data_IF_178927976258
#
_entry.id   IF_178927976258
#
_cell.length_a   1.000
_cell.length_b   1.000
_cell.length_c   1.000
_cell.angle_alpha   90.00
_cell.angle_beta   90.00
_cell.angle_gamma   90.00
#
_symmetry.space_group_name_H-M   'P 1'
#
loop_
_entity.id
_entity.type
_entity.pdbx_description
1 polymer ?
#
# COMPACT_ATOMS: atom_id res chain seq x y z
N UNK A 1 -9.56 20.71 11.24
CA UNK A 1 -9.29 19.27 10.24
C UNK A 1 -10.18 18.53 10.46
N UNK A 2 -11.63 18.77 9.49
CA UNK A 2 -12.45 17.65 9.76
C UNK A 2 -12.12 16.46 8.92
N UNK A 3 -12.08 15.36 9.70
CA UNK A 3 -12.04 14.45 8.88
C UNK A 3 -12.74 13.55 7.95
N UNK A 4 -13.89 13.97 7.57
CA UNK A 4 -15.50 13.87 6.44
C UNK A 4 -15.22 14.41 5.06
N UNK A 5 -13.74 14.81 4.60
CA UNK A 5 -14.27 14.98 3.03
C UNK A 5 -14.02 13.72 2.12
N UNK A 6 -15.27 13.84 1.17
CA UNK A 6 -15.31 13.03 0.24
C UNK A 6 -14.32 12.86 -0.46
N UNK A 7 -13.87 11.62 -1.28
CA UNK A 7 -12.88 11.50 -2.06
C UNK A 7 -12.92 12.42 -3.38
N UNK A 8 -11.31 12.49 -3.59
CA UNK A 8 -11.59 13.06 -5.12
C UNK A 8 -9.88 12.68 -5.69
N UNK A 9 -10.06 12.78 -6.99
CA UNK A 9 -8.56 12.65 -8.01
C UNK A 9 -8.73 14.11 -8.54
N UNK A 10 -7.26 14.62 -8.09
CA UNK A 10 -7.09 15.69 -9.16
C UNK A 10 -5.73 15.48 -10.45
N UNK A 11 -6.05 15.55 -11.22
CA UNK A 11 -5.11 15.50 -12.70
C UNK A 11 -4.08 16.45 -12.64
N UNK A 12 -2.84 16.28 -12.86
CA UNK A 12 -1.87 17.11 -12.91
C UNK A 12 -1.09 16.98 -14.35
N UNK A 13 -1.43 18.14 -15.32
CA UNK A 13 -1.10 18.24 -16.90
C UNK A 13 0.74 19.08 -16.55
N UNK A 14 1.70 17.71 -16.85
CA UNK A 14 2.89 18.52 -16.42
C UNK A 14 3.14 19.54 -17.81
N UNK A 15 2.38 19.46 -19.14
CA UNK A 15 2.95 19.73 -20.05
C UNK A 15 2.31 21.84 -19.61
N UNK A 16 1.39 21.38 -19.13
CA UNK A 16 0.51 22.32 -19.20
C UNK A 16 0.66 23.28 -17.49
N UNK A 17 1.47 23.13 -17.05
CA UNK A 17 1.82 23.51 -15.08
C UNK A 17 0.60 23.31 -14.89
N UNK A 18 -0.45 22.79 -14.78
CA UNK A 18 -1.71 23.09 -14.61
C UNK A 18 -2.14 21.76 -13.81
N UNK A 19 -3.19 21.91 -12.70
CA UNK A 19 -4.03 21.08 -11.79
C UNK A 19 -5.44 21.40 -12.48
N UNK A 20 -6.35 19.77 -12.74
CA UNK A 20 -7.54 19.87 -12.43
C UNK A 20 -8.17 19.30 -11.68
N UNK A 21 -8.66 19.41 -10.82
CA UNK A 21 -9.54 19.22 -9.24
C UNK A 21 -11.14 18.44 -9.55
N UNK A 22 -11.33 17.55 -8.61
CA UNK A 22 -12.71 16.88 -8.81
C UNK A 22 -13.03 16.06 -10.23
N UNK A 23 -11.85 15.93 -11.01
CA UNK A 23 -11.71 14.97 -11.97
C UNK A 23 -13.07 13.75 -11.76
N UNK A 24 -12.94 12.91 -11.14
CA UNK A 24 -14.01 11.85 -10.62
C UNK A 24 -15.23 12.51 -10.67
N UNK A 25 -15.12 13.54 -9.96
CA UNK A 25 -16.80 14.38 -9.54
C UNK A 25 -17.45 14.34 -10.72
N UNK A 26 -16.56 15.35 -11.87
CA UNK A 26 -17.25 15.78 -12.85
C UNK A 26 -17.52 14.81 -14.07
N UNK A 27 -16.55 13.50 -13.99
CA UNK A 27 -16.90 12.36 -14.44
C UNK A 27 -18.31 11.61 -14.88
N UNK A 28 -18.23 11.51 -12.85
CA UNK A 28 -18.93 10.10 -12.45
C UNK A 28 -20.49 11.20 -12.13
N UNK A 29 -21.37 12.58 -12.74
CA UNK A 29 -22.31 13.04 -12.65
C UNK A 29 -22.55 13.79 -11.43
N UNK A 30 -21.57 14.13 -10.49
CA UNK A 30 -21.24 14.67 -9.48
C UNK A 30 -21.48 13.85 -8.02
N UNK A 31 -20.99 11.88 -8.41
CA UNK A 31 -21.12 11.08 -7.46
C UNK A 31 -19.76 11.86 -6.99
N UNK A 32 -18.93 10.76 -5.53
CA UNK A 32 -18.08 11.22 -4.74
C UNK A 32 -16.82 9.72 -4.68
N UNK A 33 -16.08 9.38 -4.91
CA UNK A 33 -15.47 7.94 -4.51
C UNK A 33 -15.72 7.35 -2.99
N UNK A 34 -16.40 8.01 -2.00
CA UNK A 34 -16.49 7.50 -0.48
C UNK A 34 -15.97 8.87 0.01
N UNK A 35 -15.53 8.60 1.46
CA UNK A 35 -14.58 9.06 2.50
C UNK A 35 -13.12 8.74 2.54
N UNK A 36 -12.26 9.80 2.82
CA UNK A 36 -11.14 9.30 2.99
C UNK A 36 -10.14 8.45 2.04
N UNK A 37 -10.18 8.94 0.85
CA UNK A 37 -9.51 8.17 -0.36
C UNK A 37 -7.82 7.58 0.42
N UNK A 38 -7.76 6.19 0.25
CA UNK A 38 -6.65 5.98 1.02
C UNK A 38 -5.46 5.51 -0.33
N UNK A 39 -5.98 4.62 -0.86
CA UNK A 39 -4.77 4.49 -2.36
C UNK A 39 -5.15 4.53 -3.64
N UNK A 40 -4.65 4.51 -4.91
CA UNK A 40 -5.15 3.94 -6.15
C UNK A 40 -4.21 2.77 -6.53
N UNK A 41 -4.38 1.67 -7.04
CA UNK A 41 -3.91 0.83 -7.77
C UNK A 41 -4.18 0.59 -9.27
N UNK A 42 -3.06 0.45 -10.28
CA UNK A 42 -3.50 0.66 -11.56
C UNK A 42 -3.60 -1.03 -11.93
N UNK A 43 -4.52 -2.06 -12.10
CA UNK A 43 -4.55 -3.67 -12.20
C UNK A 43 -5.10 -4.17 -13.27
N UNK A 44 -4.93 -4.66 -14.32
CA UNK A 44 -5.22 -5.53 -15.45
C UNK A 44 -6.34 -4.09 -16.40
N UNK A 45 -5.46 -2.67 -16.19
CA UNK A 45 -5.64 -1.66 -16.85
C UNK A 45 -7.13 -1.07 -16.80
N UNK A 46 -7.41 -1.21 -15.60
CA UNK A 46 -8.60 -0.72 -14.45
C UNK A 46 -7.68 0.00 -13.05
N UNK A 47 -8.39 1.07 -12.82
CA UNK A 47 -7.49 1.89 -11.52
C UNK A 47 -9.00 1.73 -10.33
N UNK A 48 -8.03 1.01 -9.58
CA UNK A 48 -8.67 0.32 -8.10
C UNK A 48 -8.71 1.60 -7.52
N UNK A 49 -9.63 2.02 -6.54
CA UNK A 49 -9.77 3.41 -6.03
C UNK A 49 -10.03 2.84 -4.28
N UNK A 50 -9.41 2.37 -3.28
CA UNK A 50 -10.14 2.54 -1.99
C UNK A 50 -10.17 3.46 -0.99
N UNK A 51 -11.56 3.95 -0.44
CA UNK A 51 -11.25 4.83 0.78
C UNK A 51 -11.93 4.09 1.70
N UNK A 52 -11.73 4.77 2.89
CA UNK A 52 -12.16 4.25 3.97
C UNK A 52 -13.52 3.54 4.48
N UNK A 53 -14.54 4.77 3.77
CA UNK A 53 -16.08 4.52 4.22
C UNK A 53 -16.82 5.12 2.63
N UNK A 54 -17.96 4.26 2.72
CA UNK A 54 -19.17 4.67 1.77
C UNK A 54 -18.81 3.55 0.52
N UNK A 55 -17.91 4.10 -0.42
CA UNK A 55 -17.48 3.17 -1.46
C UNK A 55 -16.53 2.92 -1.25
N UNK A 56 -16.17 1.58 -0.51
CA UNK A 56 -14.81 1.30 -0.17
C UNK A 56 -13.85 0.80 -1.38
N UNK A 57 -14.07 0.54 -2.52
CA UNK A 57 -13.28 0.06 -3.59
C UNK A 57 -14.39 0.37 -4.98
N UNK A 58 -13.77 1.49 -5.58
CA UNK A 58 -14.74 1.75 -6.91
C UNK A 58 -13.79 1.77 -7.65
N UNK A 59 -13.89 1.03 -8.86
CA UNK A 59 -13.57 0.85 -10.34
C UNK A 59 -13.60 1.77 -11.12
N UNK A 60 -12.74 1.85 -11.79
CA UNK A 60 -12.68 3.01 -13.38
C UNK A 60 -11.68 2.58 -14.42
N UNK A 61 -12.34 3.32 -15.71
CA UNK A 61 -11.29 3.40 -16.43
C UNK A 61 -10.16 4.13 -15.91
N UNK A 62 -9.06 4.26 -16.12
CA UNK A 62 -7.63 4.98 -15.59
C UNK A 62 -7.85 6.44 -16.72
N UNK A 63 -8.35 6.52 -18.13
CA UNK A 63 -8.24 7.68 -18.93
C UNK A 63 -9.22 8.47 -18.53
N UNK A 64 -10.72 8.27 -18.32
CA UNK A 64 -11.75 8.66 -18.41
C UNK A 64 -12.11 8.61 -17.09
N UNK A 65 -11.40 7.85 -16.26
CA UNK A 65 -11.83 7.86 -14.51
C UNK A 65 -13.60 7.97 -14.35
N UNK A 66 -14.17 7.26 -15.52
CA UNK A 66 -15.73 6.54 -15.59
C UNK A 66 -15.53 5.48 -14.86
N UNK A 67 -16.77 5.26 -13.92
CA UNK A 67 -16.56 4.09 -12.43
C UNK A 67 -17.63 3.35 -13.34
N UNK A 68 -17.00 1.94 -13.41
CA UNK A 68 -17.40 0.88 -13.81
C UNK A 68 -17.99 0.00 -12.45
N UNK A 69 -17.72 0.18 -11.73
CA UNK A 69 -18.26 -0.94 -10.63
C UNK A 69 -17.68 -0.37 -9.24
N UNK A 70 -18.64 -0.42 -7.77
CA UNK A 70 -17.66 -0.66 -6.68
C UNK A 70 -18.41 -1.40 -5.72
N UNK A 71 -17.57 -1.57 -4.91
CA UNK A 71 -17.83 -3.42 -4.23
C UNK A 71 -18.75 -2.27 -2.63
N UNK A 72 -19.19 -1.04 -2.71
CA UNK A 72 -19.87 -0.60 -1.58
C UNK A 72 -19.37 -0.67 -0.15
N UNK A 73 -19.89 -1.11 1.02
CA UNK A 73 -18.83 -1.24 2.03
C UNK A 73 -18.75 -2.41 2.61
N UNK A 74 -17.52 -2.50 3.57
CA UNK A 74 -16.93 -3.84 3.59
C UNK A 74 -17.08 -3.95 5.26
N UNK A 75 -18.48 -4.17 5.54
CA UNK A 75 -18.76 -4.15 6.65
C UNK A 75 -18.88 -2.96 8.38
N UNK A 76 -17.65 -3.41 8.86
CA UNK A 76 -17.28 -2.12 9.33
C UNK A 76 -16.10 -2.22 9.76
N UNK A 77 -15.09 -2.52 8.47
CA UNK A 77 -13.70 -2.11 8.03
C UNK A 77 -13.70 -1.12 6.93
N UNK A 78 -12.34 -0.05 7.45
CA UNK A 78 -12.28 0.54 6.53
C UNK A 78 -10.69 0.37 5.22
N UNK A 79 -10.96 0.15 4.03
CA UNK A 79 -10.37 -0.14 2.97
C UNK A 79 -8.87 0.74 2.84
N UNK A 80 -7.41 0.60 3.04
CA UNK A 80 -6.28 0.67 2.59
C UNK A 80 -5.89 0.44 1.62
N UNK A 81 -5.91 -0.89 0.35
CA UNK A 81 -5.42 -1.20 -0.68
C UNK A 81 -5.85 -2.00 -1.43
N UNK A 82 -6.06 -2.09 -2.36
CA UNK A 82 -6.21 -2.76 -3.24
C UNK A 82 -4.94 -3.57 -3.77
N UNK A 83 -5.19 -5.03 -3.86
CA UNK A 83 -3.74 -5.96 -4.52
C UNK A 83 -4.43 -6.82 -5.32
N UNK A 84 -4.09 -6.83 -7.07
CA UNK A 84 -4.62 -7.69 -8.08
C UNK A 84 -3.90 -8.99 -7.28
N UNK A 85 -4.04 -10.36 -7.41
CA UNK A 85 -3.94 -11.25 -7.38
C UNK A 85 -3.46 -12.18 -8.79
N UNK A 86 -4.56 -12.35 -9.58
CA UNK A 86 -4.76 -12.64 -11.11
C UNK A 86 -6.28 -11.96 -11.68
N UNK A 87 -6.59 -12.90 -12.42
CA UNK A 87 -7.96 -11.81 -13.72
C UNK A 87 -9.22 -12.00 -13.21
N UNK A 88 -8.93 -12.89 -11.96
CA UNK A 88 -10.42 -13.11 -11.24
C UNK A 88 -10.86 -12.93 -9.37
N UNK A 89 -9.71 -12.59 -9.00
CA UNK A 89 -9.27 -12.04 -7.95
C UNK A 89 -8.13 -11.06 -7.23
N UNK A 90 -8.77 -10.21 -6.67
CA UNK A 90 -7.89 -9.44 -5.94
C UNK A 90 -8.09 -9.23 -4.14
N UNK A 91 -7.38 -8.84 -3.19
CA UNK A 91 -7.17 -8.25 -2.40
C UNK A 91 -7.70 -6.70 -1.54
N UNK A 92 -8.29 -6.77 -0.75
CA UNK A 92 -8.40 -5.33 -0.06
C UNK A 92 -8.00 -5.74 1.23
N UNK A 93 -6.99 -4.63 1.81
CA UNK A 93 -6.62 -4.86 2.73
C UNK A 93 -7.38 -3.70 3.76
N UNK A 94 -7.80 -3.85 4.97
CA UNK A 94 -8.46 -3.21 6.13
C UNK A 94 -7.85 -3.36 7.21
N UNK A 95 -8.58 -2.51 8.11
CA UNK A 95 -8.34 -2.68 9.78
C UNK A 95 -8.84 -3.82 10.32
N UNK A 96 -8.52 -4.86 10.46
CA UNK A 96 -8.88 -6.28 11.37
C UNK A 96 -8.33 -7.53 10.76
N UNK A 97 -9.00 -7.26 9.02
CA UNK A 97 -8.36 -8.41 8.12
C UNK A 97 -8.12 -8.17 6.83
N UNK A 98 -8.20 -8.96 6.10
CA UNK A 98 -8.32 -8.34 4.79
C UNK A 98 -9.71 -9.50 3.86
N UNK A 99 -10.04 -8.51 2.81
CA UNK A 99 -10.84 -9.99 2.19
C UNK A 99 -10.73 -9.97 0.46
N UNK A 100 -11.31 -10.91 0.13
CA UNK A 100 -11.03 -11.51 -1.21
C UNK A 100 -11.98 -10.92 -1.90
N UNK A 101 -12.29 -10.05 -3.15
CA UNK A 101 -12.67 -9.65 -4.34
C UNK A 101 -13.04 -10.43 -5.64
N UNK A 102 -14.10 -11.14 -5.51
CA UNK A 102 -13.96 -11.69 -6.67
C UNK A 102 -14.19 -10.42 -8.24
N UNK A 103 -12.90 -10.10 -8.72
CA UNK A 103 -13.32 -9.01 -10.29
C UNK A 103 -14.64 -9.26 -10.69
N UNK A 104 -15.09 -10.27 -11.39
CA UNK A 104 -16.29 -10.42 -12.47
C UNK A 104 -17.23 -9.79 -11.49
N UNK A 105 -17.98 -10.58 -10.32
CA UNK A 105 -19.49 -10.27 -9.37
C UNK A 105 -19.10 -9.16 -8.60
N UNK A 106 -17.45 -8.64 -8.13
CA UNK A 106 -17.67 -8.04 -6.94
C UNK A 106 -17.90 -8.19 -6.12
N UNK A 107 -18.70 -9.55 -5.79
CA UNK A 107 -18.69 -10.15 -4.64
C UNK A 107 -17.33 -10.35 -3.56
N UNK A 108 -17.48 -10.10 -2.50
CA UNK A 108 -16.16 -9.45 -1.33
C UNK A 108 -16.71 -11.02 -0.25
N UNK A 109 -15.66 -11.58 -0.02
CA UNK A 109 -15.29 -12.10 1.31
C UNK A 109 -14.09 -11.83 2.32
N UNK A 110 -14.39 -11.56 3.31
CA UNK A 110 -13.87 -11.51 4.58
C UNK A 110 -13.22 -12.95 5.06
N UNK A 111 -11.70 -12.82 5.15
CA UNK A 111 -10.82 -13.91 5.69
C UNK A 111 -10.31 -13.92 6.56
N UNK A 112 -10.21 -14.77 7.68
CA UNK A 112 -10.24 -14.69 9.08
C UNK A 112 -8.20 -15.37 9.32
N UNK A 113 -7.18 -14.78 9.15
CA UNK A 113 -6.13 -15.84 9.55
C UNK A 113 -5.80 -17.19 10.95
N UNK A 114 -5.51 -17.62 10.26
CA UNK A 114 -5.09 -19.42 11.54
C UNK A 114 -4.51 -18.69 12.75
N UNK A 115 -5.10 -18.48 13.91
CA UNK A 115 -4.08 -18.77 15.32
C UNK A 115 -3.77 -17.63 15.49
N UNK A 116 -4.33 -16.81 15.49
CA UNK A 116 -3.93 -14.42 15.76
C UNK A 116 -4.87 -14.25 15.65
N UNK A 117 -5.26 -12.89 16.47
CA UNK A 117 -5.87 -11.89 16.46
C UNK A 117 -4.83 -11.00 15.87
N UNK A 118 -5.57 -10.53 14.41
CA UNK A 118 -4.42 -9.62 13.99
C UNK A 118 -5.75 -8.28 13.62
N UNK A 119 -4.80 -6.77 14.28
CA UNK A 119 -5.58 -5.82 13.99
C UNK A 119 -5.71 -4.66 12.61
N UNK A 120 -5.27 -5.64 11.58
CA UNK A 120 -5.26 -5.30 10.23
C UNK A 120 -4.16 -5.75 9.19
N UNK A 121 -4.48 -5.20 7.92
CA UNK A 121 -3.64 -5.58 7.53
C UNK A 121 -3.16 -3.95 6.63
N UNK A 122 -1.97 -4.01 6.28
CA UNK A 122 -1.35 -2.81 5.48
C UNK A 122 -1.34 -3.04 3.71
N UNK A 123 0.01 -2.54 3.47
CA UNK A 123 0.39 -2.68 2.23
C UNK A 123 1.07 -4.20 1.82
N UNK A 124 0.35 -4.18 1.00
CA UNK A 124 0.70 -5.87 -0.02
C UNK A 124 1.39 -5.72 -1.41
N UNK A 125 2.50 -6.90 -2.00
CA UNK A 125 2.27 -7.50 -3.11
C UNK A 125 2.38 -8.73 -4.02
N UNK A 126 1.67 -8.95 -4.66
CA UNK A 126 1.32 -10.54 -5.11
C UNK A 126 3.15 -10.67 -6.08
N UNK A 127 3.55 -11.84 -5.64
CA UNK A 127 4.78 -11.97 -6.42
C UNK A 127 5.22 -13.38 -6.42
N UNK A 128 5.34 -14.06 -7.23
CA UNK A 128 6.25 -15.51 -7.27
C UNK A 128 5.04 -16.55 -6.60
N UNK A 129 3.69 -16.18 -6.80
CA UNK A 129 3.12 -17.27 -6.34
C UNK A 129 2.52 -16.99 -4.65
N UNK A 130 2.97 -16.09 -4.52
CA UNK A 130 2.49 -15.73 -2.99
C UNK A 130 2.58 -14.23 -2.88
N UNK A 131 1.06 -14.25 -1.73
CA UNK A 131 0.48 -12.64 -1.54
C UNK A 131 1.75 -12.23 -0.51
N UNK A 132 2.51 -10.97 -0.17
CA UNK A 132 3.38 -10.58 0.54
C UNK A 132 2.77 -9.34 1.02
N UNK A 133 2.46 -10.08 2.50
CA UNK A 133 1.60 -8.92 2.93
C UNK A 133 2.12 -7.90 4.68
N UNK A 134 2.21 -6.68 5.11
CA UNK A 134 2.20 -6.20 6.04
C UNK A 134 1.42 -6.57 6.74
N UNK A 135 0.91 -7.22 8.16
CA UNK A 135 0.03 -7.61 9.23
C UNK A 135 0.17 -6.80 10.33
N UNK A 136 -0.36 -6.05 11.01
CA UNK A 136 0.05 -5.54 12.55
C UNK A 136 -1.10 -6.80 13.27
N UNK A 137 -0.13 -7.21 13.96
CA UNK A 137 -0.64 -7.63 15.47
C UNK A 137 -1.89 -7.14 16.33
N UNK A 138 -2.50 -7.40 17.02
CA UNK A 138 -3.16 -7.32 18.38
C UNK A 138 -2.41 -6.70 19.40
N UNK A 139 -2.85 -4.97 19.41
CA UNK A 139 -1.93 -3.94 20.67
C UNK A 139 -0.86 -3.34 19.73
N UNK A 140 -0.11 -2.63 20.11
CA UNK A 140 0.90 -1.85 19.49
C UNK A 140 1.74 -2.53 19.55
N UNK A 141 1.50 -3.89 18.72
CA UNK A 141 3.06 -4.66 18.64
C UNK A 141 3.68 -4.26 17.11
N UNK A 142 4.95 -4.57 16.91
CA UNK A 142 5.48 -4.36 15.57
C UNK A 142 5.51 -4.64 14.60
N UNK A 143 4.74 -4.67 13.58
CA UNK A 143 3.63 -4.86 12.16
C UNK A 143 4.98 -5.76 11.64
N UNK A 144 4.51 -7.53 11.21
CA UNK A 144 5.52 -8.18 10.94
C UNK A 144 4.87 -8.57 9.02
N UNK A 145 5.57 -8.93 8.67
CA UNK A 145 5.49 -9.52 6.67
C UNK A 145 5.28 -11.29 6.96
N UNK A 146 4.22 -11.17 6.41
CA UNK A 146 3.70 -12.72 5.87
C UNK A 146 4.17 -12.88 3.98
N UNK A 147 3.99 -14.28 4.20
CA UNK A 147 3.92 -15.13 2.79
C UNK A 147 1.72 -15.83 2.93
N UNK A 148 1.52 -15.40 1.65
CA UNK A 148 0.25 -16.86 2.04
C UNK A 148 0.42 -17.18 0.38
N UNK A 149 0.19 -18.19 0.19
CA UNK A 149 -0.46 -18.69 -1.17
C UNK A 149 -1.64 -17.80 -2.16
N UNK A 150 -1.11 -17.73 -2.91
CA UNK A 150 -1.90 -17.39 -4.00
C UNK A 150 -3.19 -18.17 -4.22
N UNK A 151 -2.53 -19.69 -4.58
CA UNK A 151 -3.74 -20.48 -4.82
C UNK A 151 -4.28 -20.49 -4.10
N UNK A 152 -4.28 -20.85 -2.92
CA UNK A 152 -5.32 -20.69 -1.86
C UNK A 152 -6.26 -19.24 -2.28
N UNK A 153 -5.64 -18.32 -2.06
CA UNK A 153 -6.43 -17.46 -1.47
C UNK A 153 -7.36 -17.27 -3.43
N UNK A 154 -6.96 -17.77 -4.35
CA UNK A 154 -8.03 -17.80 -5.58
C UNK A 154 -8.77 -19.01 -5.54
N UNK A 155 -8.77 -19.94 -4.42
CA UNK A 155 -9.88 -21.10 -4.73
C UNK A 155 -11.03 -20.76 -5.02
N UNK A 156 -12.30 -21.18 -5.76
CA UNK A 156 -13.38 -21.02 -5.79
C UNK A 156 -14.60 -21.15 -4.62
N UNK A 157 -13.49 -22.56 -3.66
CA UNK A 157 -14.19 -22.77 -2.96
C UNK A 157 -14.18 -22.30 -1.45
N UNK A 158 -13.10 -21.14 -1.42
CA UNK A 158 -13.13 -20.76 -0.33
C UNK A 158 -14.10 -19.86 0.16
N UNK A 159 -14.23 -20.53 1.28
CA UNK A 159 -15.32 -19.29 2.19
C UNK A 159 -14.72 -18.35 3.36
N UNK A 160 -16.05 -17.59 3.91
CA UNK A 160 -15.24 -16.45 5.20
C UNK A 160 -15.00 -16.99 5.88
N UNK A 161 -15.36 -18.63 6.47
CA UNK A 161 -14.57 -19.64 7.59
C UNK A 161 -13.80 -20.14 7.64
N UNK A 162 -12.82 -20.31 6.76
CA UNK A 162 -11.66 -20.89 5.80
C UNK A 162 -10.48 -20.11 6.38
N UNK A 163 -9.48 -20.86 7.14
CA UNK A 163 -8.40 -20.31 7.58
C UNK A 163 -7.19 -20.15 6.84
N UNK A 164 -6.47 -19.40 5.90
CA UNK A 164 -5.56 -19.17 5.40
C UNK A 164 -4.25 -18.77 6.44
N UNK A 165 -3.35 -20.08 5.58
CA UNK A 165 -2.08 -20.32 6.78
C UNK A 165 -1.44 -18.69 5.98
N UNK A 166 -0.76 -18.16 7.38
CA UNK A 166 0.22 -17.43 6.96
C UNK A 166 1.83 -17.60 7.46
N UNK A 167 2.62 -17.61 6.58
CA UNK A 167 3.67 -17.61 7.05
C UNK A 167 4.89 -16.50 7.11
N UNK A 168 5.42 -16.56 8.32
CA UNK A 168 6.13 -14.78 8.46
C UNK A 168 7.53 -15.10 7.91
N UNK A 169 7.73 -13.64 7.65
CA UNK A 169 9.10 -13.66 7.01
C UNK A 169 10.04 -12.66 8.44
N UNK A 170 11.17 -12.83 8.34
CA UNK A 170 11.79 -12.10 9.41
C UNK A 170 12.09 -10.72 9.38
N UNK A 171 11.08 -9.69 8.58
CA UNK A 171 10.83 -8.22 8.78
C UNK A 171 10.13 -7.71 9.60
N UNK A 172 10.41 -6.88 10.51
CA UNK A 172 9.41 -6.59 11.50
C UNK A 172 9.16 -4.86 10.98
N UNK A 173 8.02 -4.40 10.60
CA UNK A 173 7.91 -3.22 10.20
C UNK A 173 6.98 -1.99 11.11
N UNK A 174 7.40 -0.63 10.84
CA UNK A 174 6.41 0.23 11.59
C UNK A 174 6.17 1.33 10.53
N UNK A 175 4.54 1.73 10.88
CA UNK A 175 3.80 2.41 10.01
C UNK A 175 3.63 1.86 8.28
N UNK A 176 3.39 2.75 7.52
CA UNK A 176 3.42 2.58 6.03
C UNK A 176 4.40 2.28 5.04
N UNK A 177 4.57 1.06 5.29
CA UNK A 177 5.35 -0.03 4.59
C UNK A 177 5.16 -0.40 3.03
N UNK A 178 5.56 -0.08 2.03
CA UNK A 178 5.37 0.03 0.72
C UNK A 178 6.65 -1.73 -0.06
N UNK A 179 5.97 -2.28 -0.70
CA UNK A 179 7.01 -2.89 -1.63
C UNK A 179 7.38 -2.40 -3.10
N UNK A 180 8.23 -2.65 -3.45
CA UNK A 180 8.64 -2.36 -4.81
C UNK A 180 9.23 -3.86 -5.60
N UNK A 181 8.57 -3.73 -6.44
CA UNK A 181 9.04 -4.71 -7.46
C UNK A 181 9.95 -4.29 -8.39
N UNK A 182 11.06 -4.73 -8.50
CA UNK A 182 12.87 -4.08 -9.22
C UNK A 182 12.65 -5.29 -10.60
N UNK A 183 13.04 -4.46 -11.73
CA UNK A 183 13.64 -5.71 -13.21
C UNK A 183 14.37 -6.63 -12.25
N UNK A 184 15.03 -6.52 -11.53
CA UNK A 184 15.88 -7.66 -11.24
C UNK A 184 15.52 -8.63 -10.63
N UNK A 185 14.29 -8.58 -10.76
CA UNK A 185 13.05 -9.85 -10.21
C UNK A 185 12.83 -9.99 -8.75
N UNK A 186 13.60 -8.91 -8.15
CA UNK A 186 13.10 -9.19 -6.51
C UNK A 186 12.40 -7.65 -6.18
N UNK A 187 11.93 -8.52 -4.98
CA UNK A 187 11.12 -6.84 -3.98
C UNK A 187 11.88 -6.42 -3.05
N UNK A 188 11.97 -5.14 -2.82
CA UNK A 188 12.37 -4.52 -2.31
C UNK A 188 11.43 -3.59 -1.19
N UNK A 189 11.70 -3.63 0.11
CA UNK A 189 10.76 -2.70 1.38
C UNK A 189 11.54 -2.33 2.26
N UNK A 190 11.18 -1.59 3.67
CA UNK A 190 12.10 -1.19 4.41
C UNK A 190 11.54 -1.88 5.94
N UNK A 191 12.50 -2.33 6.66
CA UNK A 191 12.45 -2.62 8.14
C UNK A 191 12.84 -1.50 9.13
N UNK A 192 11.73 -1.22 9.72
CA UNK A 192 12.57 -0.76 11.09
C UNK A 192 12.70 -1.74 12.44
N UNK A 193 13.60 -2.07 12.73
CA UNK A 193 13.73 -2.90 13.93
C UNK A 193 13.39 -2.11 15.76
N UNK A 194 12.97 -3.67 16.46
CA UNK A 194 12.32 -2.93 18.02
C UNK A 194 14.02 -1.53 18.34
N UNK A 195 14.80 -1.68 18.41
CA UNK A 195 15.83 -1.07 18.55
C UNK A 195 16.18 -0.12 17.66
N UNK A 196 15.24 0.03 17.12
CA UNK A 196 15.00 1.17 16.34
C UNK A 196 16.27 1.86 14.85
N UNK A 197 16.50 0.71 14.76
CA UNK A 197 17.46 0.39 13.81
C UNK A 197 16.69 0.25 12.36
N UNK A 198 16.97 1.19 11.47
CA UNK A 198 16.50 1.01 9.22
C UNK A 198 17.08 -0.05 8.72
N UNK A 199 16.19 -0.57 7.96
CA UNK A 199 17.35 -1.24 7.13
C UNK A 199 16.48 -1.41 5.48
N UNK A 200 17.33 -1.14 4.48
CA UNK A 200 16.57 -1.83 2.87
C UNK A 200 16.55 -2.90 2.98
N UNK A 201 15.81 -3.93 2.64
CA UNK A 201 15.77 -5.53 2.52
C UNK A 201 15.62 -5.42 1.24
N UNK A 202 16.21 -6.74 0.87
CA UNK A 202 15.34 -7.28 -0.52
C UNK A 202 15.12 -8.76 -0.30
N UNK A 203 13.65 -9.05 -0.61
CA UNK A 203 13.40 -10.51 -0.56
C UNK A 203 13.69 -10.87 -2.47
N UNK A 204 14.11 -11.97 -1.91
CA UNK A 204 14.43 -12.87 -3.44
C UNK A 204 13.55 -13.53 -3.57
N UNK A 205 13.75 -14.12 -4.84
CA UNK A 205 12.56 -15.04 -5.53
C UNK A 205 12.24 -15.87 -4.45
N UNK A 206 13.06 -16.56 -3.74
CA UNK A 206 13.15 -17.98 -2.94
C UNK A 206 12.78 -17.29 -1.59
N UNK A 207 12.04 -15.97 -1.49
CA UNK A 207 11.82 -15.62 -0.40
C UNK A 207 12.81 -15.29 0.76
N UNK A 208 14.30 -15.84 0.30
CA UNK A 208 15.46 -15.29 1.11
C UNK A 208 15.69 -13.89 1.02
N UNK A 209 16.24 -13.33 2.32
CA UNK A 209 16.44 -11.83 2.79
C UNK A 209 17.74 -11.40 2.52
N UNK A 210 17.85 -10.39 2.37
CA UNK A 210 18.75 -9.88 1.93
C UNK A 210 18.86 -7.79 2.75
N UNK A 211 19.18 -7.57 4.17
CA UNK A 211 19.18 -6.85 4.86
C UNK A 211 20.40 -5.65 4.49
N UNK A 212 20.54 -4.38 4.64
CA UNK A 212 21.38 -3.63 4.41
C UNK A 212 20.69 -2.58 5.24
N UNK A 213 22.09 -2.00 5.96
CA UNK A 213 21.48 -0.41 6.55
C UNK A 213 21.74 0.68 6.25
N UNK A 214 20.05 1.29 6.43
CA UNK A 214 19.98 2.80 6.33
C UNK A 214 20.31 3.81 6.83
N UNK A 215 19.75 4.69 6.57
CA UNK A 215 20.57 6.16 7.57
C UNK A 215 19.59 5.99 9.13
N UNK A 216 19.64 6.18 9.91
CA UNK A 216 19.17 6.29 11.49
C UNK A 216 17.88 6.91 11.74
N UNK A 217 18.05 8.23 11.07
CA UNK A 217 17.07 8.94 11.23
C UNK A 217 15.68 8.95 10.28
N UNK A 218 15.98 7.41 9.30
CA UNK A 218 14.87 6.98 8.68
C UNK A 218 13.48 7.34 9.88
N UNK A 219 12.47 7.83 9.32
CA UNK A 219 11.09 7.83 9.69
C UNK A 219 10.51 7.11 9.15
N UNK A 220 9.68 5.96 9.49
CA UNK A 220 8.04 5.74 8.91
C UNK A 220 7.26 6.43 9.04
N UNK A 221 6.03 6.47 8.55
CA UNK A 221 4.87 7.18 8.46
C UNK A 221 4.47 6.60 9.84
N UNK A 222 4.67 7.46 10.87
CA UNK A 222 4.01 6.80 11.79
C UNK A 222 2.26 6.72 12.40
N UNK A 223 1.85 7.99 11.61
CA UNK A 223 -0.01 7.58 11.59
C UNK A 223 -0.46 6.37 10.80
N UNK A 224 -0.88 5.36 11.48
CA UNK A 224 -1.74 4.27 11.82
C UNK A 224 -2.86 5.10 10.83
N UNK A 225 -3.33 5.70 10.59
CA UNK A 225 -4.92 6.43 10.19
C UNK A 225 -4.47 6.35 8.60
N UNK A 226 -3.32 7.45 8.02
CA UNK A 226 -3.23 7.15 6.47
C UNK A 226 -2.36 6.52 5.99
N UNK A 227 -1.44 5.85 6.62
CA UNK A 227 -0.93 4.62 5.82
C UNK A 227 0.33 5.22 4.74
N UNK A 228 0.39 6.23 4.55
CA UNK A 228 1.44 6.53 3.46
C UNK A 228 2.75 6.37 3.64
N UNK A 229 3.57 5.61 3.14
CA UNK A 229 4.74 5.37 2.74
C UNK A 229 5.77 6.59 2.99
N UNK A 230 6.32 6.36 3.61
CA UNK A 230 7.69 7.53 3.37
C UNK A 230 8.64 7.06 2.21
N UNK A 231 8.42 5.94 1.74
CA UNK A 231 9.42 5.40 0.99
C UNK A 231 8.63 4.92 -0.48
N UNK A 232 9.69 4.49 -1.29
CA UNK A 232 8.95 4.21 -2.59
C UNK A 232 10.15 4.11 -3.71
N UNK A 233 10.33 3.32 -5.17
CA UNK A 233 11.32 3.17 -5.27
C UNK A 233 10.68 3.15 -7.29
N UNK A 234 11.47 2.72 -8.21
CA UNK A 234 11.64 2.55 -9.29
C UNK A 234 11.70 1.35 -9.36
N UNK A 235 11.34 0.59 -10.82
CA UNK A 235 11.59 -0.62 -11.20
C UNK A 235 13.37 -0.92 -11.24
N UNK A 236 13.90 -0.12 -11.81
CA UNK A 236 15.67 0.31 -11.83
C UNK A 236 16.34 -0.15 -10.88
N UNK A 237 15.51 -0.08 -9.42
CA UNK A 237 16.00 -0.07 -7.86
C UNK A 237 16.50 1.16 -7.27
N UNK A 238 15.65 2.02 -7.74
CA UNK A 238 16.21 3.49 -7.44
C UNK A 238 15.11 3.22 -6.26
N UNK A 239 15.50 3.63 -5.19
CA UNK A 239 14.89 4.29 -3.93
C UNK A 239 14.69 5.48 -3.12
N UNK A 240 13.60 5.81 -3.32
CA UNK A 240 13.58 7.11 -2.28
C UNK A 240 12.76 7.23 -1.13
N UNK A 241 13.31 7.71 0.08
CA UNK A 241 12.51 7.98 1.50
C UNK A 241 13.41 9.25 1.66
N UNK A 242 12.13 9.33 2.88
CA UNK A 242 11.97 10.48 3.88
C UNK A 242 12.99 10.29 5.34
N UNK A 243 14.21 11.04 5.32
CA UNK A 243 14.45 10.95 6.87
C UNK A 243 14.95 12.25 6.90
N UNK A 244 15.44 12.23 8.51
CA UNK A 244 15.50 13.93 8.92
C UNK A 244 14.69 14.66 8.57
N UNK A 245 13.36 14.97 7.85
CA UNK A 245 12.91 16.23 7.27
C UNK A 245 13.18 16.65 5.43
N UNK A 246 14.26 15.03 5.14
CA UNK A 246 14.76 15.36 3.64
C UNK A 246 14.47 14.51 3.06
N UNK A 247 14.43 14.38 1.68
CA UNK A 247 14.27 13.33 0.48
C UNK A 247 15.47 12.66 0.36
N UNK A 248 15.87 11.50 0.41
CA UNK A 248 17.06 10.85 -0.01
C UNK A 248 16.92 10.11 -1.56
N UNK A 249 17.92 9.92 -2.75
CA UNK A 249 17.99 8.98 -3.46
C UNK A 249 19.27 7.52 -3.16
N UNK A 250 18.57 6.46 -3.11
CA UNK A 250 19.14 5.55 -2.29
C UNK A 250 19.42 4.56 -3.77
N UNK A 251 20.24 3.36 -3.12
CA UNK A 251 20.54 2.34 -3.97
C UNK A 251 20.34 0.94 -3.42
N UNK A 252 20.08 -0.22 -3.60
CA UNK A 252 20.60 -1.11 -2.73
C UNK A 252 22.79 -1.49 -2.15
N UNK A 253 23.21 -0.60 -3.21
CA UNK A 253 24.19 -0.78 -2.36
C UNK A 253 24.86 0.72 -1.95
N UNK A 254 24.23 1.45 -2.08
CA UNK A 254 24.16 2.68 -1.29
C UNK A 254 23.00 2.78 -0.82
N UNK A 255 22.57 2.45 0.50
CA UNK A 255 21.46 2.72 1.18
C UNK A 255 21.06 3.94 2.24
N UNK A 256 22.40 4.27 2.71
CA UNK A 256 22.24 5.45 3.31
C UNK A 256 23.19 6.58 2.64
N UNK A 257 22.54 7.21 1.62
CA UNK A 257 23.46 8.22 0.88
C UNK A 257 23.80 9.52 1.76
N UNK A 258 24.91 10.63 1.96
CA UNK A 258 25.25 11.38 2.37
C UNK A 258 24.08 12.77 2.09
N UNK A 259 24.23 12.59 0.40
CA UNK A 259 23.85 13.81 -0.52
C UNK A 259 22.04 13.60 -0.41
N UNK A 260 21.55 14.70 -0.15
CA UNK A 260 20.00 14.76 0.12
C UNK A 260 19.43 15.24 -1.36
N UNK A 261 18.39 14.38 -1.91
CA UNK A 261 17.54 15.01 -3.02
C UNK A 261 17.00 16.45 -2.93
N UNK A 262 16.49 16.80 -1.83
CA UNK A 262 15.68 17.70 -1.67
C UNK A 262 15.20 17.59 -0.09
N UNK A 263 15.55 19.22 0.57
CA UNK A 263 15.11 19.28 1.52
C UNK A 263 13.92 19.98 1.94
N UNK A 264 12.97 20.23 2.80
CA UNK A 264 11.95 21.36 3.49
C UNK A 264 12.86 22.35 4.13
N UNK A 265 12.81 23.66 3.71
CA UNK A 265 13.62 24.54 3.80
C UNK A 265 12.71 25.50 4.40
N UNK A 266 11.74 25.62 4.64
CA UNK A 266 10.86 26.71 5.53
C UNK A 266 10.66 26.12 6.86
N UNK A 267 11.29 26.99 7.86
CA UNK A 267 11.31 26.78 9.46
C UNK A 267 10.08 26.49 10.01
N UNK A 268 9.80 25.57 10.87
CA UNK A 268 8.66 25.56 11.43
C UNK A 268 8.31 24.19 10.63
N UNK A 269 8.15 23.57 9.51
CA UNK A 269 7.69 23.03 8.50
C UNK A 269 7.96 21.15 8.56
N UNK A 270 7.39 20.27 7.89
CA UNK A 270 8.45 19.47 7.40
C UNK A 270 7.50 18.22 6.73
N UNK A 271 7.71 17.22 6.44
CA UNK A 271 6.88 16.68 5.15
C UNK A 271 6.10 15.71 6.75
N UNK A 272 5.40 16.09 6.71
CA UNK A 272 3.86 15.47 7.85
C UNK A 272 2.84 14.76 7.05
N UNK A 273 2.90 13.14 7.21
CA UNK A 273 2.26 11.95 6.93
C UNK A 273 2.37 11.80 5.47
N UNK A 274 3.29 12.79 4.57
CA UNK A 274 3.54 12.83 3.44
C UNK A 274 4.28 11.28 2.99
N UNK A 275 3.40 10.92 1.47
CA UNK A 275 3.53 9.57 1.10
C UNK A 275 4.39 10.27 -0.43
N UNK A 276 5.62 9.29 -0.58
CA UNK A 276 6.55 9.44 -1.56
C UNK A 276 5.90 8.62 -2.78
N UNK A 277 5.18 9.10 -3.80
CA UNK A 277 5.90 8.30 -5.13
C UNK A 277 6.36 8.96 -6.28
N UNK A 278 6.92 7.56 -7.04
CA UNK A 278 7.89 7.85 -8.33
C UNK A 278 7.13 7.93 -9.43
N UNK A 279 7.24 8.98 -10.62
CA UNK A 279 6.31 9.15 -11.66
C UNK A 279 7.08 8.12 -12.53
N UNK A 280 6.62 7.14 -13.08
CA UNK A 280 7.11 6.01 -14.39
C UNK A 280 7.74 6.62 -15.52
#
# INVERSE_FOLDING_TARGET
WLGHGSGSISFYNYEKNSIEHWCYKNQNFGDVLGVTSQSATLWNGKLYVCSKEDNQLVVMDPKTLYAENSCGKLANYQAYEFIGLNDDYGIITHGGYFSRINLKTFETITLVSVGNTYTGTGSGIAYNGKLILNVNSSGWGSPKVYTIDIAELCSPDLKPTDKVAFQELDITTYGGTRFVQCKDGNIYTVETTKDGKNNLVRINADFSLKKVAMRDDYSPSSFGAYREASFCGTPEGIFYYIAGGKIYKATFDNPAPEETLTEYTKEGYGFYGAGIRVNP
#
